data_IF_462212376239
#
_entry.id   IF_462212376239
#
_cell.length_a   1.000
_cell.length_b   1.000
_cell.length_c   1.000
_cell.angle_alpha   90.00
_cell.angle_beta   90.00
_cell.angle_gamma   90.00
#
_symmetry.space_group_name_H-M   'P 1'
#
loop_
_entity.id
_entity.type
_entity.pdbx_description
1 polymer ?
#
# COMPACT_ATOMS: atom_id res chain seq x y z
N UNK A 1 13.60 13.04 -21.53
CA UNK A 1 14.90 12.62 -20.29
C UNK A 1 14.41 12.85 -19.08
N UNK A 2 14.61 11.62 -18.40
CA UNK A 2 14.00 12.29 -16.88
C UNK A 2 15.42 13.25 -16.06
N UNK A 3 14.86 14.37 -16.18
CA UNK A 3 15.88 15.46 -14.98
C UNK A 3 15.41 15.76 -13.53
N UNK A 4 14.13 15.71 -13.75
CA UNK A 4 13.23 15.40 -12.41
C UNK A 4 13.89 17.17 -11.79
N UNK A 5 13.99 18.41 -12.73
CA UNK A 5 13.60 19.90 -12.71
C UNK A 5 13.12 20.71 -11.72
N UNK A 6 11.41 19.97 -11.53
CA UNK A 6 10.99 20.59 -10.82
C UNK A 6 10.58 19.61 -9.96
N UNK A 7 11.21 18.83 -9.11
CA UNK A 7 10.97 17.72 -7.80
C UNK A 7 11.15 18.83 -6.46
N UNK A 8 10.10 18.78 -5.88
CA UNK A 8 10.48 19.17 -4.41
C UNK A 8 9.97 18.38 -3.70
N UNK A 9 11.25 17.52 -2.80
CA UNK A 9 10.51 16.66 -1.87
C UNK A 9 9.50 17.16 -0.47
N UNK A 10 9.89 18.42 -0.10
CA UNK A 10 9.01 18.98 0.56
C UNK A 10 7.41 19.26 0.45
N UNK A 11 7.53 19.74 -0.41
CA UNK A 11 5.96 19.47 -1.38
C UNK A 11 5.64 18.32 -1.47
N UNK A 12 6.09 17.47 -1.90
CA UNK A 12 5.46 16.29 -2.08
C UNK A 12 5.10 15.56 -0.46
N UNK A 13 6.29 15.42 0.80
CA UNK A 13 6.23 14.83 1.87
C UNK A 13 4.62 15.75 2.44
N UNK A 14 4.74 16.71 2.23
CA UNK A 14 3.65 18.01 2.79
C UNK A 14 1.80 17.53 2.24
N UNK A 15 2.29 17.42 0.84
CA UNK A 15 0.96 16.60 0.16
C UNK A 15 0.82 15.65 0.58
N UNK A 16 1.78 14.18 0.66
CA UNK A 16 1.61 12.99 1.63
C UNK A 16 0.57 12.68 2.85
N UNK A 17 1.31 14.30 3.45
CA UNK A 17 0.98 14.17 5.00
C UNK A 17 -0.82 14.49 4.96
N UNK A 18 -0.98 16.14 4.06
CA UNK A 18 -2.63 16.51 3.85
C UNK A 18 -3.49 14.83 3.27
N UNK A 19 -2.74 14.31 2.76
CA UNK A 19 -3.80 13.30 2.50
C UNK A 19 -4.30 12.18 3.44
N UNK A 20 -3.35 12.56 4.44
CA UNK A 20 -3.95 11.56 5.91
C UNK A 20 -2.98 10.27 5.53
N UNK A 21 -1.75 10.35 4.54
CA UNK A 21 -0.66 9.41 4.68
C UNK A 21 0.21 9.45 6.58
N UNK A 22 0.10 7.86 6.25
CA UNK A 22 1.23 7.52 7.65
C UNK A 22 2.68 6.70 7.24
N UNK A 23 2.44 6.47 6.53
CA UNK A 23 4.23 6.40 4.86
C UNK A 23 3.93 6.40 4.32
N UNK A 24 5.32 6.59 3.67
CA UNK A 24 5.99 7.09 2.00
C UNK A 24 6.70 5.98 2.02
N UNK A 25 6.33 5.43 0.90
CA UNK A 25 7.40 4.12 0.16
C UNK A 25 7.89 4.45 -0.88
N UNK A 26 9.06 5.56 -1.60
CA UNK A 26 9.35 5.88 -2.86
C UNK A 26 10.23 4.20 -3.41
N UNK A 27 9.80 4.10 -4.42
CA UNK A 27 11.31 2.71 -5.42
C UNK A 27 12.25 3.09 -5.39
N UNK A 28 13.19 2.89 -4.48
CA UNK A 28 14.28 3.15 -4.80
C UNK A 28 15.34 2.41 -6.04
N UNK A 29 15.15 1.03 -6.67
CA UNK A 29 15.48 0.62 -7.26
C UNK A 29 14.48 -0.50 -8.42
N UNK A 30 13.86 -0.25 -9.41
CA UNK A 30 13.04 -1.01 -10.20
C UNK A 30 13.97 -1.69 -11.01
N UNK A 31 12.74 -2.58 -11.60
CA UNK A 31 13.32 -3.65 -12.75
C UNK A 31 14.43 -3.54 -13.78
N UNK A 32 14.35 -1.91 -14.05
CA UNK A 32 15.72 -1.38 -14.57
C UNK A 32 16.69 -0.95 -14.06
N UNK A 33 16.59 -1.28 -13.02
CA UNK A 33 18.11 -1.40 -12.73
C UNK A 33 18.76 0.24 -12.13
N UNK A 34 17.92 1.30 -12.26
CA UNK A 34 18.39 2.20 -11.62
C UNK A 34 18.41 2.74 -10.65
N UNK A 35 19.55 2.81 -9.93
CA UNK A 35 19.21 3.56 -8.55
C UNK A 35 18.69 4.99 -8.28
N UNK A 36 17.54 5.15 -7.80
CA UNK A 36 16.89 6.64 -7.58
C UNK A 36 17.97 7.50 -6.46
N UNK A 37 18.86 6.68 -5.57
CA UNK A 37 19.74 7.36 -4.69
C UNK A 37 21.18 7.02 -4.95
N UNK A 38 22.18 7.42 -3.87
CA UNK A 38 23.59 7.64 -4.16
C UNK A 38 24.14 6.22 -3.58
N UNK A 39 24.07 5.47 -4.62
CA UNK A 39 24.62 4.50 -4.42
C UNK A 39 26.39 3.88 -4.71
N UNK A 40 26.95 3.70 -3.59
CA UNK A 40 28.15 2.85 -4.26
C UNK A 40 28.38 1.48 -4.65
N UNK A 41 27.63 1.19 -5.06
CA UNK A 41 27.29 -0.27 -5.72
C UNK A 41 27.26 -0.06 -7.31
N UNK A 42 26.91 1.07 -7.62
CA UNK A 42 26.29 1.31 -9.15
C UNK A 42 26.72 2.59 -9.54
N UNK A 43 27.04 2.61 -11.17
CA UNK A 43 27.39 3.62 -11.65
C UNK A 43 26.29 4.30 -12.40
N UNK A 44 24.83 3.39 -12.54
CA UNK A 44 23.67 4.03 -12.88
C UNK A 44 22.84 4.50 -11.76
N UNK A 45 22.68 6.12 -11.46
CA UNK A 45 22.32 6.51 -10.07
C UNK A 45 21.89 8.10 -11.02
N UNK A 46 20.52 8.14 -9.94
CA UNK A 46 20.16 9.84 -10.20
C UNK A 46 20.99 10.63 -9.35
N UNK A 47 22.39 10.01 -8.74
CA UNK A 47 22.95 11.16 -8.49
C UNK A 47 24.35 11.60 -9.38
N UNK A 48 24.44 10.37 -10.03
CA UNK A 48 25.28 10.44 -11.16
C UNK A 48 24.58 11.00 -12.35
N UNK A 49 23.20 10.55 -13.29
CA UNK A 49 22.79 10.65 -14.44
C UNK A 49 21.62 11.42 -13.76
N UNK A 50 20.94 11.84 -14.81
CA UNK A 50 19.50 12.55 -14.82
C UNK A 50 19.15 13.67 -14.23
N UNK A 51 18.51 13.76 -12.76
CA UNK A 51 18.45 14.78 -11.71
C UNK A 51 19.65 14.86 -11.37
N UNK A 52 20.95 13.56 -11.18
CA UNK A 52 22.03 14.75 -10.44
C UNK A 52 22.03 14.94 -8.89
N UNK A 53 20.90 14.24 -8.08
CA UNK A 53 21.04 14.24 -6.87
C UNK A 53 19.94 12.88 -6.41
N UNK A 54 20.41 13.12 -5.27
CA UNK A 54 20.24 11.89 -4.34
C UNK A 54 18.36 12.03 -4.12
N UNK A 55 17.54 11.22 -5.03
CA UNK A 55 15.78 11.16 -4.54
C UNK A 55 15.38 10.70 -3.48
N UNK A 56 16.26 9.69 -2.91
CA UNK A 56 15.67 8.84 -1.98
C UNK A 56 16.21 9.66 -0.42
N UNK A 57 17.44 10.34 -0.83
CA UNK A 57 17.77 10.86 0.86
C UNK A 57 16.64 12.51 1.38
N UNK A 58 16.67 12.79 -0.07
CA UNK A 58 15.99 14.32 -0.18
C UNK A 58 14.39 13.76 0.47
N UNK A 59 13.57 13.22 -0.15
CA UNK A 59 12.04 12.34 0.35
C UNK A 59 12.90 11.80 1.65
N UNK A 60 13.45 10.82 2.23
CA UNK A 60 13.53 10.36 3.78
C UNK A 60 13.71 11.96 4.69
N UNK A 61 14.23 12.72 4.37
CA UNK A 61 14.22 14.03 5.04
C UNK A 61 13.25 14.50 5.16
N UNK A 62 12.58 14.61 3.87
CA UNK A 62 11.09 15.22 3.96
C UNK A 62 10.31 14.91 4.62
N UNK A 63 10.05 13.60 4.15
CA UNK A 63 8.68 12.70 4.66
C UNK A 63 9.09 12.42 6.41
N UNK A 64 10.16 12.15 6.76
CA UNK A 64 10.40 12.19 8.30
C UNK A 64 9.88 13.62 9.07
N UNK A 65 10.30 14.95 8.13
CA UNK A 65 10.56 16.19 8.81
C UNK A 65 8.37 16.86 9.45
N UNK A 66 7.35 16.13 8.28
CA UNK A 66 6.11 15.34 8.53
C UNK A 66 5.74 14.81 8.87
N UNK A 67 6.29 14.10 9.76
CA UNK A 67 6.39 12.89 11.23
C UNK A 67 6.19 11.73 10.14
N UNK A 68 6.09 11.50 9.31
CA UNK A 68 5.66 10.45 8.73
C UNK A 68 6.87 8.95 8.86
N UNK A 69 6.30 8.06 8.32
CA UNK A 69 6.91 6.76 8.39
C UNK A 69 7.79 6.77 6.69
N UNK A 70 9.09 6.50 6.74
CA UNK A 70 9.82 6.61 5.67
C UNK A 70 10.21 4.60 5.40
N UNK A 71 9.74 4.25 4.25
CA UNK A 71 10.11 2.93 3.58
C UNK A 71 10.71 3.88 2.24
N UNK A 72 11.65 1.88 1.91
CA UNK A 72 11.82 2.08 0.28
C UNK A 72 11.34 0.63 -0.62
N UNK A 73 11.33 0.80 -1.53
CA UNK A 73 11.02 -0.35 -2.31
C UNK A 73 12.35 -0.51 -2.71
N UNK A 74 12.13 -2.35 -3.19
CA UNK A 74 13.62 -2.35 -4.27
C UNK A 74 12.64 -4.04 -5.02
N UNK A 75 12.80 -3.54 -6.29
CA UNK A 75 12.71 -4.64 -7.39
C UNK A 75 13.75 -5.21 -7.94
N UNK A 76 15.13 -4.71 -7.36
CA UNK A 76 16.06 -5.40 -7.88
C UNK A 76 16.28 -6.87 -8.20
N UNK A 77 15.75 -7.54 -7.71
CA UNK A 77 15.69 -9.58 -7.62
C UNK A 77 14.94 -9.79 -9.17
N UNK A 78 14.62 -9.31 -9.42
CA UNK A 78 13.29 -9.28 -11.20
C UNK A 78 14.14 -8.61 -12.09
N UNK A 79 15.08 -7.35 -11.68
CA UNK A 79 15.89 -7.12 -12.91
C UNK A 79 15.99 -8.01 -14.31
N UNK A 80 16.84 -8.98 -13.56
CA UNK A 80 17.02 -10.10 -14.73
C UNK A 80 16.27 -10.82 -15.73
N UNK A 81 15.16 -11.16 -15.03
CA UNK A 81 13.91 -12.04 -15.67
C UNK A 81 13.47 -10.84 -16.44
N UNK A 82 12.81 -9.74 -16.04
CA UNK A 82 12.22 -8.49 -16.62
C UNK A 82 12.98 -7.82 -18.28
N UNK A 83 13.92 -8.11 -18.20
CA UNK A 83 15.06 -7.33 -19.05
C UNK A 83 15.72 -8.85 -19.95
N UNK A 84 15.07 -10.09 -19.83
CA UNK A 84 15.25 -11.11 -20.51
C UNK A 84 15.11 -10.93 -21.94
N UNK A 85 14.11 -10.95 -21.80
CA UNK A 85 12.99 -10.59 -23.38
C UNK A 85 13.92 -10.09 -24.42
N UNK A 86 14.39 -8.61 -23.93
CA UNK A 86 15.99 -8.05 -24.73
C UNK A 86 16.96 -8.60 -25.35
N UNK A 87 17.38 -9.38 -24.96
CA UNK A 87 17.98 -10.60 -25.41
C UNK A 87 17.55 -11.13 -26.97
N UNK A 88 16.19 -10.90 -27.42
CA UNK A 88 15.51 -11.76 -27.95
C UNK A 88 14.87 -10.66 -29.63
N UNK A 89 15.46 -9.16 -28.51
CA UNK A 89 14.75 -8.44 -30.09
C UNK A 89 16.46 -7.85 -30.31
N UNK A 90 16.17 -6.57 -31.29
CA UNK A 90 17.12 -5.52 -31.14
C UNK A 90 17.01 -4.56 -29.94
N UNK A 91 18.31 -4.33 -29.10
CA UNK A 91 17.91 -4.13 -27.96
C UNK A 91 19.66 -3.63 -27.61
N UNK A 92 19.57 -2.63 -26.65
CA UNK A 92 21.31 -2.71 -26.02
C UNK A 92 21.58 -3.62 -24.45
N UNK A 93 20.69 -4.47 -23.82
CA UNK A 93 20.86 -5.52 -23.49
C UNK A 93 21.67 -6.77 -23.76
N UNK A 94 22.08 -6.71 -25.51
CA UNK A 94 22.86 -7.87 -25.30
C UNK A 94 24.32 -7.08 -25.62
N UNK A 95 24.48 -5.65 -25.64
CA UNK A 95 25.53 -4.69 -25.72
C UNK A 95 26.58 -5.07 -24.60
N UNK A 96 28.05 -5.37 -24.94
CA UNK A 96 28.63 -5.02 -23.84
C UNK A 96 29.13 -4.23 -23.33
N UNK A 97 28.79 -2.95 -23.32
CA UNK A 97 29.34 -2.17 -22.90
C UNK A 97 28.36 -2.25 -21.66
N UNK A 98 27.26 -2.36 -21.75
CA UNK A 98 26.20 -2.14 -20.77
C UNK A 98 26.30 -3.47 -19.56
N UNK A 99 27.20 -4.40 -19.81
CA UNK A 99 26.97 -5.81 -19.27
C UNK A 99 26.92 -5.48 -17.48
N UNK A 100 27.63 -4.56 -16.76
CA UNK A 100 27.71 -4.05 -16.00
C UNK A 100 26.52 -3.57 -14.94
N UNK A 101 25.52 -3.16 -16.00
CA UNK A 101 23.68 -2.71 -15.90
C UNK A 101 23.12 -3.75 -15.94
N UNK A 102 22.89 -3.98 -17.23
CA UNK A 102 21.88 -5.76 -17.09
C UNK A 102 22.28 -7.17 -16.76
N UNK A 103 23.36 -6.92 -16.15
CA UNK A 103 24.02 -8.23 -15.34
C UNK A 103 23.85 -9.95 -16.81
N UNK A 104 23.45 -10.89 -15.73
CA UNK A 104 22.93 -11.60 -16.44
C UNK A 104 21.01 -11.62 -17.06
N UNK A 105 20.98 -10.89 -17.47
CA UNK A 105 19.48 -11.21 -17.86
C UNK A 105 19.20 -12.34 -18.95
N UNK A 106 17.68 -12.75 -18.57
CA UNK A 106 17.76 -14.18 -19.25
C UNK A 106 16.27 -14.37 -19.22
N UNK A 107 15.39 -14.67 -19.87
CA UNK A 107 14.26 -15.27 -20.38
C UNK A 107 13.91 -16.59 -19.35
N UNK A 108 12.11 -16.61 -19.25
CA UNK A 108 11.95 -17.86 -18.43
C UNK A 108 12.60 -18.96 -19.10
N UNK A 109 12.85 -19.76 -17.93
CA UNK A 109 13.74 -20.76 -18.34
C UNK A 109 12.53 -22.20 -18.73
N UNK A 110 12.57 -22.87 -20.11
CA UNK A 110 11.41 -23.37 -20.25
C UNK A 110 11.33 -24.52 -19.72
N UNK A 111 9.65 -25.16 -19.86
CA UNK A 111 9.67 -26.28 -18.93
C UNK A 111 9.51 -25.86 -17.00
N UNK A 112 9.49 -24.86 -16.32
CA UNK A 112 9.59 -24.65 -15.38
C UNK A 112 8.06 -23.70 -15.11
N UNK A 113 6.85 -24.28 -14.42
CA UNK A 113 5.82 -23.49 -13.67
C UNK A 113 6.09 -23.27 -12.60
N UNK A 114 5.99 -21.90 -12.44
CA UNK A 114 6.41 -21.14 -10.60
C UNK A 114 5.20 -21.83 -9.79
N UNK A 115 6.01 -22.54 -8.91
CA UNK A 115 5.31 -22.99 -8.02
C UNK A 115 5.72 -21.90 -7.02
N UNK A 116 4.76 -21.62 -6.12
CA UNK A 116 5.65 -20.51 -4.87
C UNK A 116 6.33 -21.19 -3.95
N UNK A 117 7.19 -22.33 -4.29
CA UNK A 117 7.75 -22.34 -2.96
C UNK A 117 9.12 -23.06 -3.40
N UNK A 118 9.13 -23.66 -4.15
CA UNK A 118 9.53 -25.10 -4.87
C UNK A 118 10.38 -25.11 -6.69
N UNK A 119 10.16 -23.97 -7.16
CA UNK A 119 10.61 -23.74 -8.52
C UNK A 119 11.19 -22.38 -8.60
N UNK A 120 12.62 -22.33 -8.92
CA UNK A 120 13.20 -21.27 -9.36
C UNK A 120 13.44 -20.79 -10.71
N UNK A 121 12.10 -20.00 -10.87
CA UNK A 121 12.31 -19.71 -12.49
C UNK A 121 12.88 -18.70 -13.08
N UNK A 122 13.34 -17.53 -12.07
CA UNK A 122 14.36 -16.60 -12.38
C UNK A 122 15.75 -16.73 -12.10
N UNK A 123 15.99 -17.94 -11.56
CA UNK A 123 17.43 -18.69 -11.58
C UNK A 123 18.11 -17.47 -11.13
N UNK A 124 18.77 -17.00 -10.29
CA UNK A 124 19.76 -16.25 -9.63
C UNK A 124 21.24 -16.78 -9.30
N UNK A 125 22.26 -16.32 -9.99
CA UNK A 125 23.63 -16.70 -9.74
C UNK A 125 24.22 -16.19 -8.42
N UNK A 126 24.82 -16.96 -7.78
CA UNK A 126 25.77 -16.03 -6.33
C UNK A 126 25.86 -14.94 -6.61
N UNK A 127 26.39 -14.59 -7.32
CA UNK A 127 26.78 -13.15 -7.60
C UNK A 127 25.75 -12.17 -7.53
N UNK A 128 24.63 -12.67 -8.12
CA UNK A 128 23.64 -11.97 -8.43
C UNK A 128 23.07 -11.66 -6.89
N UNK A 129 22.91 -12.63 -6.12
CA UNK A 129 22.18 -12.79 -4.64
C UNK A 129 23.09 -11.70 -4.00
N UNK A 130 24.45 -11.67 -4.53
CA UNK A 130 25.13 -10.77 -3.08
C UNK A 130 24.98 -9.48 -3.93
N UNK A 131 25.14 -8.89 -5.13
CA UNK A 131 24.65 -7.79 -5.62
C UNK A 131 23.46 -7.66 -4.85
N UNK A 132 22.45 -7.81 -4.82
CA UNK A 132 21.07 -8.11 -4.39
C UNK A 132 21.18 -7.90 -3.02
N UNK A 133 21.78 -8.70 -2.17
CA UNK A 133 22.08 -8.36 -0.73
C UNK A 133 22.75 -7.19 -0.42
N UNK A 134 24.16 -6.81 -0.97
CA UNK A 134 24.79 -5.68 -0.79
C UNK A 134 24.26 -4.45 -0.94
N UNK A 135 23.00 -4.33 -2.13
CA UNK A 135 22.23 -3.25 -2.45
C UNK A 135 21.40 -3.00 -1.70
N UNK A 136 20.39 -3.65 -1.04
CA UNK A 136 19.13 -3.85 -0.25
C UNK A 136 19.82 -3.80 0.96
N UNK A 137 20.66 -3.85 1.68
CA UNK A 137 22.07 -3.55 3.05
C UNK A 137 22.57 -1.66 2.76
N UNK A 138 22.70 -1.88 1.85
CA UNK A 138 22.80 0.08 1.71
C UNK A 138 21.70 0.52 1.65
N UNK A 139 20.93 0.44 0.76
CA UNK A 139 19.43 1.33 1.20
C UNK A 139 19.48 1.47 3.08
N UNK A 140 19.70 0.10 3.56
CA UNK A 140 19.19 0.37 5.17
C UNK A 140 20.16 0.89 5.62
N UNK A 141 21.85 0.86 4.92
CA UNK A 141 22.20 1.84 6.11
C UNK A 141 22.72 2.91 5.99
N UNK A 142 22.18 3.53 4.53
CA UNK A 142 22.37 5.04 4.55
C UNK A 142 20.76 6.03 4.53
N UNK A 143 19.51 5.27 4.61
CA UNK A 143 18.21 5.90 4.81
C UNK A 143 17.71 5.47 6.08
N UNK A 144 17.85 4.24 6.60
CA UNK A 144 17.16 3.57 7.66
C UNK A 144 15.75 3.46 7.88
N UNK A 145 15.25 2.67 6.62
CA UNK A 145 13.89 3.12 6.44
C UNK A 145 13.25 1.73 7.71
N UNK A 146 11.73 2.81 7.62
CA UNK A 146 11.35 1.91 8.99
C UNK A 146 10.47 0.58 8.12
N UNK A 147 9.88 1.23 6.51
CA UNK A 147 9.60 -0.60 5.93
C UNK A 147 10.51 -0.73 4.65
N UNK A 148 10.80 -2.18 4.67
CA UNK A 148 11.42 -2.48 2.89
C UNK A 148 10.50 -3.15 2.68
N UNK A 149 10.12 -2.85 1.28
CA UNK A 149 9.18 -3.34 0.58
C UNK A 149 9.91 -3.98 -0.89
N UNK A 150 9.52 -5.37 -1.14
CA UNK A 150 10.12 -6.00 -1.91
C UNK A 150 8.93 -6.68 -2.68
N UNK A 151 9.25 -6.76 -4.20
CA UNK A 151 8.12 -7.32 -5.62
C UNK A 151 8.31 -9.07 -5.50
N UNK A 152 7.29 -9.41 -6.43
CA UNK A 152 7.50 -10.55 -6.11
C UNK A 152 8.69 -11.60 -6.22
N UNK A 153 9.02 -12.61 -6.38
CA UNK A 153 10.06 -13.85 -6.37
C UNK A 153 11.27 -13.34 -5.30
N UNK A 154 11.10 -12.70 -4.40
CA UNK A 154 12.26 -13.20 -3.52
C UNK A 154 12.37 -14.18 -2.28
N UNK A 155 10.99 -14.80 -2.95
CA UNK A 155 11.09 -16.29 -1.94
C UNK A 155 11.57 -17.56 -3.05
N UNK A 156 12.05 -17.20 -4.23
CA UNK A 156 12.56 -18.33 -5.17
C UNK A 156 14.09 -18.89 -4.72
N UNK A 157 13.78 -20.06 -4.84
CA UNK A 157 15.19 -20.93 -4.35
C UNK A 157 16.45 -20.33 -4.14
N UNK A 158 16.62 -19.56 -5.38
CA UNK A 158 18.15 -19.29 -5.50
C UNK A 158 18.31 -17.74 -4.76
N UNK A 159 17.03 -17.37 -4.39
CA UNK A 159 17.11 -15.97 -3.21
C UNK A 159 16.81 -16.57 -1.77
N UNK A 160 16.45 -17.31 -1.91
CA UNK A 160 16.48 -17.20 -0.18
C UNK A 160 17.01 -17.73 0.52
N UNK A 161 18.44 -17.60 -0.04
CA UNK A 161 19.80 -17.78 1.42
C UNK A 161 20.10 -16.69 1.77
N UNK A 162 19.92 -15.35 0.67
CA UNK A 162 20.16 -14.17 0.60
C UNK A 162 19.40 -13.52 1.35
N UNK A 163 17.63 -13.09 1.03
CA UNK A 163 16.75 -13.00 1.62
C UNK A 163 16.79 -13.46 3.49
N UNK A 164 17.11 -14.37 3.64
CA UNK A 164 17.42 -15.21 5.42
C UNK A 164 18.49 -13.93 6.08
N UNK A 165 19.48 -14.21 5.34
CA UNK A 165 20.60 -12.84 5.64
C UNK A 165 20.39 -11.37 5.80
N UNK A 166 19.51 -10.69 4.55
CA UNK A 166 19.34 -9.53 4.55
C UNK A 166 18.18 -9.42 5.75
N UNK A 167 16.99 -10.38 6.06
CA UNK A 167 15.92 -10.39 7.05
C UNK A 167 16.58 -10.30 8.32
N UNK A 168 17.72 -11.07 8.92
CA UNK A 168 18.34 -10.94 10.02
C UNK A 168 18.90 -9.98 10.36
N UNK A 169 19.57 -8.94 8.98
CA UNK A 169 20.65 -8.13 9.20
C UNK A 169 19.96 -6.78 9.89
N UNK A 170 18.53 -6.56 8.32
CA UNK A 170 17.60 -5.60 8.71
C UNK A 170 17.11 -5.26 9.90
N UNK A 171 16.36 -6.38 10.99
CA UNK A 171 15.39 -6.17 11.43
C UNK A 171 16.48 -6.07 13.13
N UNK A 172 18.00 -6.36 12.84
CA UNK A 172 18.68 -6.16 14.09
C UNK A 172 19.54 -4.50 13.58
N UNK A 173 19.41 -4.36 12.51
CA UNK A 173 19.97 -2.98 12.11
C UNK A 173 18.86 -1.93 12.39
N UNK A 174 17.83 -2.34 12.31
CA UNK A 174 16.73 -1.24 12.33
C UNK A 174 16.52 -0.91 14.16
N UNK A 175 16.90 -1.76 14.87
CA UNK A 175 16.50 -1.47 16.42
C UNK A 175 17.59 -0.90 16.87
N UNK A 176 18.75 -0.44 15.90
CA UNK A 176 19.64 0.18 17.09
C UNK A 176 18.97 1.95 16.27
N UNK A 177 18.35 2.00 15.14
CA UNK A 177 17.98 3.10 15.14
C UNK A 177 17.06 4.07 15.39
N UNK A 178 15.69 3.04 15.97
CA UNK A 178 14.35 3.05 16.62
C UNK A 178 14.36 1.75 17.67
N UNK A 179 13.25 2.28 18.17
CA UNK A 179 12.42 1.61 19.23
C UNK A 179 11.39 0.29 19.35
N UNK A 180 11.73 -0.02 18.11
CA UNK A 180 10.79 -0.98 17.11
C UNK A 180 11.80 -1.44 16.00
N UNK A 181 11.25 -3.01 15.82
CA UNK A 181 12.20 -3.59 14.58
C UNK A 181 11.27 -2.89 13.21
N UNK A 182 12.03 -2.37 12.07
CA UNK A 182 11.36 -2.20 10.85
C UNK A 182 10.37 -3.72 10.30
N UNK A 183 9.87 -3.15 9.71
CA UNK A 183 8.96 -4.09 8.77
C UNK A 183 9.53 -4.45 7.45
N UNK A 184 8.93 -5.76 6.66
CA UNK A 184 9.46 -6.19 5.75
C UNK A 184 8.05 -6.29 4.87
N UNK A 185 7.31 -5.72 3.62
CA UNK A 185 6.62 -6.24 3.07
C UNK A 185 7.39 -7.40 1.94
N UNK A 186 6.27 -8.28 1.75
CA UNK A 186 6.57 -8.99 0.61
C UNK A 186 5.68 -9.88 0.04
N UNK A 187 5.60 -10.23 -1.37
CA UNK A 187 4.34 -10.90 -2.21
C UNK A 187 4.76 -12.58 -1.81
N UNK A 188 3.27 -13.05 -2.36
CA UNK A 188 3.18 -14.44 -2.20
C UNK A 188 3.35 -15.66 -1.10
N UNK A 189 4.05 -16.15 -1.05
CA UNK A 189 4.92 -16.91 0.06
C UNK A 189 6.33 -17.36 0.27
N UNK A 190 7.53 -15.90 -0.29
CA UNK A 190 8.08 -15.48 0.35
C UNK A 190 8.62 -15.51 1.66
N UNK A 191 7.69 -15.03 2.57
CA UNK A 191 7.87 -15.16 4.24
C UNK A 191 6.93 -16.05 4.79
N UNK A 192 7.19 -15.83 6.11
CA UNK A 192 5.71 -16.71 6.88
C UNK A 192 5.36 -15.49 7.65
N UNK A 193 4.18 -15.26 7.91
CA UNK A 193 3.51 -14.75 8.89
C UNK A 193 3.92 -14.37 10.03
N UNK A 194 3.82 -13.19 10.87
CA UNK A 194 4.94 -13.01 12.39
C UNK A 194 5.98 -12.17 11.58
N UNK A 195 6.27 -12.97 10.87
CA UNK A 195 8.25 -12.34 10.24
C UNK A 195 8.02 -11.44 9.57
N UNK A 196 7.08 -10.65 8.71
CA UNK A 196 6.99 -10.03 7.59
C UNK A 196 4.88 -9.86 7.25
N UNK A 197 4.86 -8.29 6.53
CA UNK A 197 3.60 -8.23 6.10
C UNK A 197 3.56 -8.49 4.55
N UNK A 198 2.74 -9.41 4.43
CA UNK A 198 1.82 -9.99 3.29
C UNK A 198 1.41 -9.08 2.48
N UNK A 199 2.02 -8.57 1.04
CA UNK A 199 1.32 -7.30 0.14
C UNK A 199 0.46 -8.08 -0.75
N UNK A 200 -0.97 -7.58 -1.19
CA UNK A 200 -1.42 -8.36 -2.41
C UNK A 200 -1.59 -7.07 -3.47
N UNK A 201 -0.37 -7.38 -4.71
CA UNK A 201 -0.77 -6.56 -5.63
C UNK A 201 -1.97 -6.66 -6.00
N UNK A 202 -2.32 -4.97 -6.28
CA UNK A 202 -3.86 -4.65 -6.68
C UNK A 202 -4.92 -5.72 -6.23
N UNK A 203 -4.57 -5.81 -4.91
CA UNK A 203 -5.56 -6.96 -4.10
C UNK A 203 -6.65 -6.67 -3.48
N UNK A 204 -7.22 -7.53 -3.19
CA UNK A 204 -8.13 -7.29 -1.85
C UNK A 204 -8.65 -8.99 -1.08
N UNK A 205 -9.09 -8.96 -0.04
CA UNK A 205 -9.43 -10.32 0.95
C UNK A 205 -11.07 -10.45 1.00
N UNK A 206 -11.47 -11.36 0.87
CA UNK A 206 -13.21 -11.60 0.84
C UNK A 206 -13.32 -11.52 2.71
N UNK A 207 -12.36 -11.87 3.41
CA UNK A 207 -12.71 -11.90 4.59
C UNK A 207 -11.44 -11.26 5.64
N UNK A 208 -11.90 -11.19 7.41
CA UNK A 208 -10.92 -11.00 8.21
C UNK A 208 -9.43 -12.00 8.33
N UNK A 209 -8.39 -11.45 7.70
CA UNK A 209 -7.10 -11.88 8.18
C UNK A 209 -6.31 -12.11 9.57
N UNK A 210 -6.70 -13.00 9.98
CA UNK A 210 -5.89 -12.83 11.36
C UNK A 210 -4.79 -11.98 11.82
N UNK A 211 -3.55 -11.81 10.95
CA UNK A 211 -2.67 -11.34 10.74
C UNK A 211 -2.76 -9.60 9.73
N UNK A 212 -2.08 -9.24 10.28
CA UNK A 212 -1.55 -7.99 9.30
C UNK A 212 -1.40 -7.81 8.31
N UNK A 213 -1.81 -7.25 6.91
CA UNK A 213 -1.68 -7.00 5.61
C UNK A 213 -1.62 -6.07 5.20
N UNK A 214 -1.16 -6.10 3.99
CA UNK A 214 -1.47 -4.74 2.71
C UNK A 214 -1.77 -5.43 1.09
N UNK A 215 -2.55 -4.43 1.25
CA UNK A 215 -2.88 -4.07 -0.64
C UNK A 215 -1.60 -2.50 -1.30
N UNK A 216 -0.84 -3.17 -2.16
CA UNK A 216 -0.46 -1.85 -3.03
C UNK A 216 -1.45 -1.79 -4.00
N UNK A 217 -1.30 -0.82 -4.90
CA UNK A 217 -2.66 -0.64 -6.26
C UNK A 217 -2.11 1.20 -6.54
N UNK A 218 -2.25 1.02 -7.25
CA UNK A 218 -2.28 2.94 -8.42
C UNK A 218 -3.75 3.31 -8.29
N UNK A 219 -3.81 4.79 -8.35
CA UNK A 219 -4.24 5.54 -8.03
C UNK A 219 -4.63 5.79 -9.68
N UNK A 220 -3.70 5.46 -10.63
CA UNK A 220 -4.25 5.14 -12.04
C UNK A 220 -4.90 3.73 -12.10
N UNK A 221 -5.55 4.09 -13.26
CA UNK A 221 -6.95 2.93 -13.55
C UNK A 221 -5.64 2.11 -14.41
N UNK A 222 -4.66 2.27 -15.06
CA UNK A 222 -3.78 1.91 -16.30
C UNK A 222 -2.73 1.35 -15.95
N UNK A 223 -1.92 2.63 -15.03
CA UNK A 223 -0.41 1.90 -14.77
C UNK A 223 0.38 2.39 -13.21
N UNK A 224 1.11 1.75 -13.06
CA UNK A 224 1.95 1.83 -12.25
C UNK A 224 2.82 3.47 -11.79
N UNK A 225 3.36 3.66 -13.26
CA UNK A 225 4.01 5.06 -13.69
C UNK A 225 3.39 6.27 -14.15
N UNK A 226 3.60 7.02 -14.22
CA UNK A 226 3.18 8.21 -15.27
C UNK A 226 2.71 7.66 -16.95
N UNK A 227 1.76 8.01 -16.88
CA UNK A 227 1.43 7.53 -18.51
C UNK A 227 0.75 9.05 -19.18
N UNK A 228 0.88 9.47 -20.75
CA UNK A 228 0.26 10.81 -21.15
C UNK A 228 -1.81 9.91 -21.30
N UNK A 229 -2.40 10.95 -21.00
CA UNK A 229 -4.05 10.69 -21.27
C UNK A 229 -4.21 9.25 -20.15
N UNK A 230 -3.72 9.40 -19.13
CA UNK A 230 -4.18 8.38 -18.31
C UNK A 230 -5.70 8.73 -17.68
N UNK A 231 -6.12 7.81 -16.96
CA UNK A 231 -7.42 7.57 -16.01
C UNK A 231 -7.58 7.25 -14.64
N UNK A 232 -7.83 8.40 -13.80
CA UNK A 232 -7.81 8.12 -12.24
C UNK A 232 -8.87 7.55 -11.61
N UNK A 233 -8.56 7.21 -10.48
CA UNK A 233 -9.43 6.28 -9.20
C UNK A 233 -10.11 7.40 -8.87
N UNK A 234 -11.44 7.51 -8.84
CA UNK A 234 -11.88 8.31 -8.34
C UNK A 234 -11.90 8.55 -6.43
N UNK A 235 -11.88 9.67 -5.51
CA UNK A 235 -11.86 9.54 -3.99
C UNK A 235 -12.88 8.91 -3.74
N UNK A 236 -13.98 8.91 -4.17
CA UNK A 236 -15.44 7.41 -3.22
C UNK A 236 -14.69 6.56 -3.80
N UNK A 237 -13.98 5.80 -4.39
CA UNK A 237 -13.51 4.70 -4.89
C UNK A 237 -12.19 3.95 -4.13
N UNK A 238 -11.70 5.58 -3.95
CA UNK A 238 -9.93 4.83 -2.95
C UNK A 238 -10.60 4.50 -1.40
N UNK A 239 -11.83 6.06 -1.18
CA UNK A 239 -12.23 5.93 0.23
C UNK A 239 -12.77 4.68 0.92
N UNK A 240 -13.80 3.59 -0.36
CA UNK A 240 -14.49 2.67 0.05
C UNK A 240 -13.32 1.73 0.24
N UNK A 241 -12.47 1.26 -0.76
CA UNK A 241 -11.30 0.51 -0.47
C UNK A 241 -10.50 0.67 0.49
N UNK A 242 -10.15 1.93 1.08
CA UNK A 242 -9.75 1.84 2.65
C UNK A 242 -10.27 1.13 3.28
N UNK A 243 -11.42 1.64 3.48
CA UNK A 243 -12.58 1.68 4.45
C UNK A 243 -12.40 0.10 4.65
N UNK A 244 -12.54 -0.63 3.43
CA UNK A 244 -12.93 -2.08 3.30
C UNK A 244 -11.93 -3.14 3.84
N UNK A 245 -10.44 -2.49 3.12
CA UNK A 245 -8.98 -2.94 3.63
C UNK A 245 -8.94 -3.41 4.86
N UNK A 246 -9.45 -1.77 6.25
CA UNK A 246 -9.17 -1.58 7.23
C UNK A 246 -9.87 -2.61 7.93
N UNK A 247 -11.11 -2.81 7.53
CA UNK A 247 -12.35 -3.45 8.38
C UNK A 247 -11.43 -5.00 7.88
N UNK A 248 -10.50 -5.87 7.08
CA UNK A 248 -9.99 -7.03 6.98
C UNK A 248 -8.47 -6.90 7.75
N UNK A 249 -8.43 -6.15 8.62
CA UNK A 249 -6.92 -6.01 8.97
C UNK A 249 -5.80 -5.67 8.05
N UNK A 250 -5.83 -5.06 7.32
CA UNK A 250 -5.20 -4.33 6.43
C UNK A 250 -5.12 -2.95 5.84
N UNK A 251 -3.69 -2.55 5.40
CA UNK A 251 -3.38 -1.58 4.79
C UNK A 251 -3.10 -1.27 3.64
N UNK A 252 -3.41 0.22 3.07
CA UNK A 252 -3.82 0.28 1.75
C UNK A 252 -2.20 1.63 1.60
N UNK A 253 -1.35 0.42 0.21
CA UNK A 253 -0.03 1.79 0.11
C UNK A 253 -0.85 2.03 -1.72
N UNK A 254 -1.08 3.04 -1.51
CA UNK A 254 -1.90 4.04 -2.65
C UNK A 254 -0.13 4.68 -3.68
N UNK A 255 -0.17 3.62 -4.70
CA UNK A 255 0.82 4.36 -5.69
C UNK A 255 0.45 5.86 -6.44
N UNK A 256 1.08 6.47 -6.86
CA UNK A 256 1.41 7.65 -7.23
C UNK A 256 2.01 7.61 -8.73
N UNK A 257 2.11 8.10 -10.10
CA UNK A 257 3.03 7.58 -11.00
C UNK A 257 3.49 9.69 -10.90
N UNK A 258 4.72 10.25 -10.62
CA UNK A 258 4.97 11.66 -10.66
C UNK A 258 5.56 11.30 -12.32
N UNK A 259 5.46 12.69 -13.09
CA UNK A 259 5.93 12.37 -14.02
C UNK A 259 7.79 13.11 -14.01
N UNK A 260 8.13 12.81 -15.29
CA UNK A 260 9.77 12.69 -15.46
C UNK A 260 10.24 13.93 -15.03
N UNK A 261 9.75 15.51 -14.93
CA UNK A 261 9.74 16.51 -14.49
C UNK A 261 9.98 16.72 -12.96
N UNK A 262 9.50 15.92 -12.16
CA UNK A 262 9.26 15.74 -10.88
C UNK A 262 7.68 16.07 -10.48
N UNK A 263 6.95 16.47 -11.07
CA UNK A 263 5.70 17.25 -11.17
C UNK A 263 4.66 15.81 -11.26
N UNK A 264 3.79 16.16 -9.99
CA UNK A 264 2.55 15.08 -9.39
C UNK A 264 1.57 15.65 -10.14
N UNK A 265 0.99 14.68 -11.30
CA UNK A 265 -0.44 15.54 -11.81
C UNK A 265 -1.47 16.01 -10.95
N UNK A 266 -2.21 17.01 -11.63
CA UNK A 266 -3.58 18.37 -10.58
C UNK A 266 -4.10 16.91 -10.51
N UNK A 267 -5.00 15.68 -11.05
CA UNK A 267 -5.74 15.24 -10.68
C UNK A 267 -5.58 14.10 -9.86
N UNK A 268 -4.24 13.54 -9.54
CA UNK A 268 -3.43 12.90 -8.31
C UNK A 268 -3.46 13.67 -7.76
N UNK A 269 -3.41 14.91 -7.49
CA UNK A 269 -3.64 15.41 -5.88
C UNK A 269 -4.84 16.10 -5.57
N UNK A 270 -5.56 15.99 -6.43
CA UNK A 270 -6.87 16.26 -6.31
C UNK A 270 -7.80 15.43 -5.50
N UNK A 271 -7.58 14.42 -6.30
CA UNK A 271 -7.66 12.79 -5.08
C UNK A 271 -7.20 12.61 -3.92
N UNK A 272 -5.69 13.38 -3.63
CA UNK A 272 -5.12 13.07 -2.66
C UNK A 272 -5.70 14.26 -1.19
N UNK A 273 -5.82 14.99 -1.96
CA UNK A 273 -6.61 16.38 -0.66
C UNK A 273 -8.16 15.67 -0.36
N UNK A 274 -8.54 15.33 -1.76
CA UNK A 274 -10.20 14.55 -1.04
C UNK A 274 -10.21 13.56 -0.26
N UNK A 275 -9.20 12.94 -0.27
CA UNK A 275 -9.14 11.14 0.38
C UNK A 275 -8.70 12.25 2.10
N UNK A 276 -8.31 13.16 1.89
CA UNK A 276 -7.01 13.61 3.68
C UNK A 276 -8.32 14.87 3.84
N UNK A 277 -9.51 15.25 3.51
CA UNK A 277 -10.23 16.13 4.12
C UNK A 277 -11.46 15.11 4.59
N UNK A 278 -11.50 13.76 3.87
CA UNK A 278 -12.55 12.81 4.54
C UNK A 278 -11.90 11.97 5.85
N UNK A 279 -10.59 12.17 5.50
CA UNK A 279 -9.74 11.22 6.60
C UNK A 279 -9.67 12.30 8.15
N UNK A 280 -9.78 13.82 7.24
CA UNK A 280 -9.75 14.54 8.77
C UNK A 280 -10.94 14.42 9.34
N UNK A 281 -11.75 14.03 8.97
CA UNK A 281 -12.80 13.81 9.90
C UNK A 281 -13.39 12.89 10.70
N UNK A 282 -13.11 11.55 9.90
CA UNK A 282 -13.55 9.76 9.76
C UNK A 282 -12.52 9.29 10.34
N UNK A 283 -10.99 9.81 10.40
CA UNK A 283 -9.72 8.86 10.67
C UNK A 283 -9.56 8.25 11.81
N UNK A 284 -10.79 8.42 13.25
CA UNK A 284 -10.53 7.64 14.03
C UNK A 284 -11.15 6.59 13.77
N UNK A 285 -12.01 6.20 12.91
CA UNK A 285 -12.46 4.69 12.83
C UNK A 285 -11.55 4.03 11.80
N UNK A 286 -10.64 4.76 11.43
CA UNK A 286 -9.06 3.76 10.37
C UNK A 286 -8.00 4.06 11.55
N UNK A 287 -7.56 4.91 11.99
CA UNK A 287 -6.25 4.84 12.24
C UNK A 287 -6.23 4.48 13.98
N UNK A 288 -5.21 3.32 13.68
CA UNK A 288 -5.26 2.27 15.30
C UNK A 288 -6.17 1.67 15.25
N UNK A 289 -7.20 0.98 14.33
CA UNK A 289 -8.10 0.20 14.58
C UNK A 289 -7.72 -1.32 14.50
N UNK A 290 -8.84 -2.17 14.89
CA UNK A 290 -8.99 -3.97 14.51
C UNK A 290 -10.13 -3.75 13.67
N UNK A 291 -10.05 -5.25 12.98
CA UNK A 291 -11.36 -5.30 12.79
C UNK A 291 -12.31 -6.06 14.01
N UNK A 292 -13.50 -5.87 13.96
CA UNK A 292 -14.60 -6.47 14.75
C UNK A 292 -14.56 -8.00 14.16
N UNK A 293 -15.97 -8.69 15.20
CA UNK A 293 -15.91 -10.34 14.98
C UNK A 293 -16.44 -10.24 13.41
N UNK A 294 -16.86 -9.55 13.07
CA UNK A 294 -17.52 -9.55 11.64
C UNK A 294 -16.61 -8.03 10.76
N UNK A 295 -16.01 -8.14 9.13
CA UNK A 295 -15.68 -7.12 8.32
C UNK A 295 -16.70 -6.08 8.40
N UNK A 296 -18.20 -6.35 7.66
CA UNK A 296 -18.86 -5.95 7.61
C UNK A 296 -20.11 -6.87 6.91
N UNK A 297 -21.03 -5.84 6.80
CA UNK A 297 -22.38 -6.49 6.32
C UNK A 297 -22.95 -5.64 4.81
N UNK A 298 -23.90 -5.72 4.22
CA UNK A 298 -24.80 -4.99 3.24
C UNK A 298 -24.43 -6.32 1.76
N UNK A 299 -24.92 -6.07 0.56
CA UNK A 299 -25.39 -7.04 -0.34
C UNK A 299 -23.52 -6.72 -1.10
N UNK A 300 -22.56 -6.07 -1.34
CA UNK A 300 -21.40 -6.15 -2.30
C UNK A 300 -20.77 -6.73 -1.89
N UNK A 301 -20.28 -7.75 -3.08
CA UNK A 301 -19.23 -9.01 -3.05
C UNK A 301 -17.84 -8.55 -3.28
N UNK A 302 -16.91 -8.65 -2.40
CA UNK A 302 -15.39 -8.36 -3.04
C UNK A 302 -14.64 -9.46 -3.53
N UNK A 303 -14.11 -9.31 -4.53
CA UNK A 303 -13.48 -10.56 -4.95
C UNK A 303 -12.27 -10.79 -4.15
N UNK A 304 -11.52 -11.77 -3.72
CA UNK A 304 -10.41 -12.48 -3.33
C UNK A 304 -9.19 -12.87 -3.75
N UNK A 305 -8.33 -12.14 -3.60
CA UNK A 305 -6.76 -12.43 -4.27
C UNK A 305 -5.63 -10.59 -4.92
N UNK A 306 -5.15 -11.16 -5.55
CA UNK A 306 -4.54 -10.12 -6.52
C UNK A 306 -4.76 -9.82 -7.98
N UNK A 307 -4.50 -8.60 -8.35
CA UNK A 307 -5.31 -7.69 -10.06
C UNK A 307 -6.68 -8.00 -9.56
N UNK A 308 -7.40 -8.00 -8.27
CA UNK A 308 -9.14 -7.72 -8.43
C UNK A 308 -9.68 -6.55 -8.21
N UNK A 309 -8.85 -5.43 -7.75
CA UNK A 309 -9.01 -3.71 -7.02
C UNK A 309 -9.77 -3.14 -7.71
N UNK A 310 -9.96 -3.36 -8.86
CA UNK A 310 -11.37 -2.88 -9.61
C UNK A 310 -12.62 -3.92 -10.11
N UNK A 311 -12.67 -5.21 -9.42
CA UNK A 311 -13.67 -5.92 -9.89
C UNK A 311 -14.94 -5.79 -9.02
N UNK A 312 -15.12 -4.90 -7.57
CA UNK A 312 -15.78 -4.45 -6.63
C UNK A 312 -17.14 -3.89 -7.42
N UNK A 313 -17.75 -4.31 -7.26
CA UNK A 313 -19.13 -3.30 -7.87
C UNK A 313 -19.47 -1.93 -6.75
N UNK A 314 -20.18 -1.12 -6.68
CA UNK A 314 -20.32 0.32 -6.23
C UNK A 314 -21.00 -0.11 -4.92
N UNK A 315 -20.48 0.22 -4.21
CA UNK A 315 -21.21 0.08 -2.64
C UNK A 315 -22.42 0.98 -2.54
N UNK A 316 -23.34 0.47 -1.82
CA UNK A 316 -24.53 0.61 -1.52
C UNK A 316 -24.70 1.50 0.18
N UNK A 317 -26.08 2.17 0.52
CA UNK A 317 -26.31 2.60 1.44
C UNK A 317 -26.77 1.36 2.43
N UNK A 318 -26.46 0.24 2.37
CA UNK A 318 -27.00 -0.69 2.71
C UNK A 318 -25.34 -1.66 3.22
N UNK A 319 -24.38 -1.19 2.38
CA UNK A 319 -22.79 -1.92 2.67
C UNK A 319 -22.20 -1.14 4.15
N UNK A 320 -21.97 -1.77 4.89
CA UNK A 320 -21.15 -1.55 6.23
C UNK A 320 -20.13 -2.01 5.92
N UNK A 321 -18.54 -1.34 7.07
CA UNK A 321 -17.90 -2.18 7.63
C UNK A 321 -17.41 -1.58 8.85
N UNK A 322 -17.01 -2.64 9.52
CA UNK A 322 -17.11 -2.75 10.63
C UNK A 322 -15.24 -2.70 11.78
N UNK A 323 -15.02 -1.53 12.66
CA UNK A 323 -13.79 -1.50 13.10
C UNK A 323 -13.96 -0.84 14.30
N UNK A 324 -13.32 -1.80 15.43
CA UNK A 324 -12.66 -1.20 17.03
C UNK A 324 -11.59 -0.70 17.22
N UNK A 325 -11.67 0.25 17.76
CA UNK A 325 -10.76 0.98 18.85
C UNK A 325 -11.22 0.83 20.84
N UNK A 326 -10.27 0.17 21.30
CA UNK A 326 -10.83 -0.03 22.64
C UNK A 326 -11.66 -0.42 22.31
N UNK A 327 -12.81 0.03 23.51
CA UNK A 327 -14.54 -0.64 23.80
C UNK A 327 -15.23 0.25 22.39
N UNK A 328 -14.83 1.01 21.75
CA UNK A 328 -15.45 2.04 20.72
C UNK A 328 -15.46 0.49 19.51
N UNK A 329 -16.70 0.82 18.89
CA UNK A 329 -16.84 0.51 17.28
C UNK A 329 -17.18 1.13 16.49
N UNK A 330 -16.95 1.04 15.43
CA UNK A 330 -17.21 2.51 14.12
C UNK A 330 -17.81 1.18 13.47
N UNK A 331 -19.02 1.75 12.38
CA UNK A 331 -19.72 1.36 11.61
C UNK A 331 -19.67 2.27 10.39
N UNK A 332 -18.87 2.21 9.13
CA UNK A 332 -18.63 2.65 8.18
C UNK A 332 -19.83 2.36 7.12
N UNK A 333 -20.40 3.47 6.68
CA UNK A 333 -21.62 3.14 5.59
C UNK A 333 -20.86 3.72 4.47
N UNK A 334 -20.49 2.67 3.94
CA UNK A 334 -20.26 3.06 2.57
C UNK A 334 -21.29 3.85 1.21
N UNK A 335 -22.30 4.22 1.04
CA UNK A 335 -22.97 4.45 0.21
C UNK A 335 -23.86 5.98 0.87
N UNK A 336 -24.65 6.65 -0.22
CA UNK A 336 -25.02 7.97 0.46
C UNK A 336 -26.28 7.25 1.32
N UNK A 337 -26.58 7.59 2.78
CA UNK A 337 -28.23 7.36 2.93
C UNK A 337 -29.10 7.93 2.21
N UNK A 338 -30.19 7.18 2.00
CA UNK A 338 -30.86 7.55 1.14
C UNK A 338 -32.24 7.89 1.64
N UNK A 339 -31.89 7.84 2.89
CA UNK A 339 -33.28 8.64 3.60
C UNK A 339 -33.27 9.45 5.01
N UNK A 340 -33.79 9.46 6.06
CA UNK A 340 -33.64 10.16 7.53
C UNK A 340 -33.39 9.15 8.71
N UNK A 341 -32.94 7.64 7.91
CA UNK A 341 -32.76 6.72 8.69
C UNK A 341 -31.71 5.70 7.86
N UNK A 342 -31.02 4.80 8.92
CA UNK A 342 -29.92 3.91 8.70
C UNK A 342 -30.25 2.69 9.51
N UNK A 343 -29.95 1.65 8.96
CA UNK A 343 -29.98 0.48 9.87
C UNK A 343 -28.88 -0.58 9.73
N UNK A 344 -28.36 -0.68 10.84
CA UNK A 344 -27.05 -1.65 11.36
C UNK A 344 -27.70 -3.07 11.85
N UNK A 345 -27.64 -4.25 10.65
CA UNK A 345 -28.38 -5.16 10.70
C UNK A 345 -27.67 -5.97 11.82
N UNK A 346 -26.39 -6.02 11.59
CA UNK A 346 -25.16 -6.71 12.38
C UNK A 346 -25.59 -6.54 14.09
N UNK A 347 -26.15 -5.48 14.23
CA UNK A 347 -26.75 -4.76 15.79
C UNK A 347 -28.08 -5.51 15.95
N UNK A 348 -28.55 -5.88 15.49
CA UNK A 348 -29.94 -6.82 15.68
C UNK A 348 -30.18 -7.18 17.13
N UNK A 349 -31.02 -6.85 18.33
CA UNK A 349 -31.07 -7.19 19.46
C UNK A 349 -31.46 -8.57 20.03
N UNK A 350 -31.63 -9.39 18.90
CA UNK A 350 -32.10 -10.94 19.50
C UNK A 350 -30.88 -11.73 18.89
N UNK A 351 -29.90 -11.22 18.16
CA UNK A 351 -28.59 -11.89 17.10
C UNK A 351 -27.97 -12.02 18.69
N UNK A 352 -27.50 -13.54 18.46
CA UNK A 352 -26.10 -13.70 19.59
C UNK A 352 -24.92 -13.30 19.48
N UNK A 353 -24.76 -12.44 20.86
CA UNK A 353 -23.73 -12.03 20.48
C UNK A 353 -23.83 -10.14 20.81
N UNK A 354 -24.97 -9.72 20.21
CA UNK A 354 -24.99 -8.58 19.54
C UNK A 354 -24.86 -7.37 21.32
N UNK A 355 -23.69 -6.91 20.56
CA UNK A 355 -23.46 -5.72 21.53
C UNK A 355 -24.44 -4.78 22.08
N UNK A 356 -24.97 -4.84 23.32
CA UNK A 356 -25.42 -3.47 24.06
C UNK A 356 -25.06 -1.97 23.36
N UNK A 357 -25.97 -0.99 22.91
CA UNK A 357 -25.64 0.55 22.50
C UNK A 357 -25.88 0.99 23.43
N UNK A 358 -25.24 1.91 23.94
CA UNK A 358 -25.63 2.85 24.76
C UNK A 358 -25.38 4.18 24.24
N UNK A 359 -24.39 4.33 23.21
CA UNK A 359 -24.25 5.60 22.53
C UNK A 359 -24.44 5.84 21.10
N UNK A 360 -24.91 6.31 20.13
CA UNK A 360 -24.34 6.76 18.72
C UNK A 360 -24.02 8.24 18.55
N UNK A 361 -22.89 8.14 17.86
CA UNK A 361 -22.35 9.72 17.22
C UNK A 361 -21.94 9.42 15.66
N UNK A 362 -22.40 10.28 14.76
CA UNK A 362 -21.66 10.56 13.40
C UNK A 362 -20.30 11.22 13.51
N UNK A 363 -19.39 10.86 13.13
CA UNK A 363 -18.32 11.68 13.13
C UNK A 363 -18.25 13.01 12.36
N UNK A 364 -17.76 14.37 12.82
CA UNK A 364 -18.12 15.56 11.75
C UNK A 364 -19.62 16.04 12.39
N UNK A 365 -20.37 15.41 13.33
CA UNK A 365 -22.02 15.83 13.41
C UNK A 365 -21.66 16.29 15.12
N UNK A 366 -21.94 17.59 15.85
CA UNK A 366 -21.75 17.33 17.22
C UNK A 366 -23.58 16.88 17.71
N UNK A 367 -23.18 16.09 18.92
CA UNK A 367 -23.99 15.27 19.84
C UNK A 367 -24.36 14.07 19.56
N UNK A 368 -25.49 13.46 19.98
CA UNK A 368 -25.59 11.77 19.90
C UNK A 368 -27.01 11.93 19.50
N UNK A 369 -27.13 10.92 18.35
CA UNK A 369 -27.58 10.75 17.34
C UNK A 369 -29.33 9.71 18.46
N UNK A 370 -30.17 10.10 17.91
CA UNK A 370 -31.49 8.95 18.42
C UNK A 370 -31.42 7.82 17.51
N UNK A 371 -31.09 6.42 18.38
CA UNK A 371 -31.65 5.16 17.90
C UNK A 371 -32.47 4.51 18.47
N UNK A 372 -32.51 3.45 17.82
CA UNK A 372 -33.53 2.23 18.71
C UNK A 372 -32.56 0.64 18.39
N UNK A 373 -32.68 -0.15 19.11
CA UNK A 373 -31.33 -1.31 18.94
C UNK A 373 -33.18 -2.26 18.98
N UNK A 374 -33.50 -2.91 17.73
CA UNK A 374 -34.49 -3.43 17.43
C UNK A 374 -34.30 -5.41 16.78
N UNK A 375 -35.08 -6.09 16.55
CA UNK A 375 -35.22 -7.45 16.89
C UNK A 375 -34.01 -7.74 15.25
N UNK A 376 -34.71 -7.01 13.99
CA UNK A 376 -34.09 -6.55 12.63
C UNK A 376 -32.62 -5.80 12.40
N UNK A 377 -32.45 -4.74 13.64
CA UNK A 377 -31.02 -4.15 13.45
C UNK A 377 -31.27 -2.95 14.40
N UNK A 378 -30.05 -2.52 14.09
CA UNK A 378 -29.74 -0.82 14.83
C UNK A 378 -30.36 0.19 14.09
N UNK A 379 -31.54 0.90 14.44
CA UNK A 379 -31.78 1.83 13.88
C UNK A 379 -31.82 2.93 14.32
N UNK A 380 -30.92 4.02 13.17
CA UNK A 380 -29.86 5.28 13.78
C UNK A 380 -31.22 6.18 13.53
N UNK A 381 -31.64 7.51 13.65
CA UNK A 381 -31.89 9.14 12.71
C UNK A 381 -30.99 9.58 12.40
N UNK A 382 -30.73 9.92 11.26
CA UNK A 382 -29.86 10.84 10.46
C UNK A 382 -30.19 12.18 10.42
N UNK A 383 -29.53 13.27 11.02
CA UNK A 383 -29.46 14.72 10.96
C UNK A 383 -30.09 14.76 9.46
N UNK A 384 -30.73 16.15 9.21
CA UNK A 384 -31.68 16.51 8.08
C UNK A 384 -30.14 17.05 6.86
N UNK A 385 -28.89 17.40 7.38
CA UNK A 385 -27.83 17.16 6.76
C UNK A 385 -27.07 16.46 7.17
N UNK A 386 -26.97 15.40 6.61
CA UNK A 386 -25.59 14.13 6.54
C UNK A 386 -24.36 15.03 6.14
N UNK A 387 -23.32 15.34 6.61
CA UNK A 387 -21.75 16.25 6.74
C UNK A 387 -20.82 14.83 5.73
N UNK A 388 -20.56 15.54 4.57
CA UNK A 388 -19.40 14.86 3.78
C UNK A 388 -20.20 14.53 2.45
N UNK A 389 -19.15 13.37 1.79
CA UNK A 389 -19.30 13.09 0.39
C UNK A 389 -19.57 11.67 0.15
N UNK A 390 -18.33 10.84 0.81
CA UNK A 390 -18.11 9.70 0.56
C UNK A 390 -18.49 8.14 1.38
N UNK A 391 -18.40 8.59 2.25
CA UNK A 391 -18.67 7.42 4.05
C UNK A 391 -19.30 8.24 4.99
N UNK A 392 -19.71 7.52 5.80
CA UNK A 392 -20.20 7.94 7.04
C UNK A 392 -20.08 7.15 8.37
N UNK A 393 -19.03 7.30 9.03
CA UNK A 393 -18.56 6.99 10.19
C UNK A 393 -19.64 7.16 11.50
N UNK A 394 -20.21 6.31 12.01
CA UNK A 394 -20.83 6.20 12.98
C UNK A 394 -20.20 5.53 14.14
N UNK A 395 -19.26 6.34 15.36
CA UNK A 395 -19.06 5.77 16.46
C UNK A 395 -20.08 5.17 17.26
N UNK A 396 -19.93 4.01 18.09
CA UNK A 396 -20.72 3.47 18.36
C UNK A 396 -20.58 2.68 19.98
N UNK A 397 -20.73 2.86 21.35
CA UNK A 397 -20.63 3.03 22.27
C UNK A 397 -21.66 1.57 23.10
#
# INVERSE_FOLDING_TARGET
MFKAEHFDPTAWAHLFAESGAKYVVPVAEHHDGFAMYDSGLSDWTAVKMGPRRDVIGDLAKAVRAEGLHFGVSSHRVEHNFFLGVGRTIPSDVNDPRYAAFYGPAHNWLENQTPTPLNNDFTFVSSAWRDDWLARSSELVEKYHPDIMYFDWWIGQASVRPALTRFAAFYYNTSLKYGDQAGLINYKDYAMQDHSAVLDLERGQLGEIRPFPWQTDTSISNKSWGYIEHDTFKSPQFVIDQLVDIVSKNGNLLMNIGPRSDGTIPVEVQQVLHEVGAWLKINGESIYGTRPWKTYGEGPTKVASGSFHDTDTAVYTAEDFRFTTKGNTLYAIELGKPSGRETVIRSFSSGAEGAPKVDSVTLLGVDGTLTFHQQPDGLHIELPAEVPGKYAYAFRIR
#
